data_IF_653082715142
#
_entry.id   IF_653082715142
#
_cell.length_a   1.000
_cell.length_b   1.000
_cell.length_c   1.000
_cell.angle_alpha   90.00
_cell.angle_beta   90.00
_cell.angle_gamma   90.00
#
_symmetry.space_group_name_H-M   'P 1'
#
loop_
_entity.id
_entity.type
_entity.pdbx_description
1 polymer ?
#
# COMPACT_ATOMS: atom_id res chain seq x y z
N UNK A 1 6.45 6.95 18.20
CA UNK A 1 6.28 8.06 17.84
C UNK A 1 7.26 8.43 17.67
N UNK A 2 8.22 9.50 19.02
CA UNK A 2 9.67 10.12 18.68
C UNK A 2 10.35 9.67 17.51
N UNK A 3 10.79 8.21 17.47
CA UNK A 3 10.93 7.32 16.50
C UNK A 3 10.85 7.85 14.71
N UNK A 4 9.65 7.86 14.46
CA UNK A 4 9.24 7.93 13.05
C UNK A 4 9.93 9.23 12.72
N UNK A 5 9.35 9.77 13.79
CA UNK A 5 10.35 11.63 13.32
C UNK A 5 11.58 11.96 12.79
N UNK A 6 12.44 10.96 13.85
CA UNK A 6 14.00 10.97 14.02
C UNK A 6 14.73 10.02 12.19
N UNK A 7 13.72 8.90 12.38
CA UNK A 7 13.64 8.23 10.98
C UNK A 7 13.76 9.21 9.34
N UNK A 8 12.53 10.15 9.63
CA UNK A 8 12.31 10.81 8.49
C UNK A 8 13.30 12.09 7.92
N UNK A 9 14.66 12.23 8.97
CA UNK A 9 15.71 13.06 8.98
C UNK A 9 15.46 14.42 7.93
N UNK A 10 14.39 14.84 8.56
CA UNK A 10 13.60 15.69 7.76
C UNK A 10 15.05 17.25 7.16
N UNK A 11 16.11 17.61 7.66
CA UNK A 11 17.15 18.35 7.39
C UNK A 11 18.15 18.00 6.89
N UNK A 12 18.25 16.09 6.29
CA UNK A 12 19.79 16.19 5.59
C UNK A 12 20.29 17.17 5.09
N UNK A 13 20.04 17.98 3.98
CA UNK A 13 20.51 18.97 3.69
C UNK A 13 20.83 20.25 4.08
N UNK A 14 20.41 20.82 4.93
CA UNK A 14 20.63 21.64 5.89
C UNK A 14 19.90 23.15 5.28
N UNK A 15 19.24 22.81 4.55
CA UNK A 15 18.54 24.00 3.54
C UNK A 15 17.44 24.89 4.55
N UNK A 16 16.75 23.50 5.19
CA UNK A 16 16.24 24.37 6.36
C UNK A 16 16.37 25.11 7.23
N UNK A 17 15.97 26.12 7.78
CA UNK A 17 16.24 26.78 9.24
C UNK A 17 15.60 26.27 10.68
N UNK A 18 16.00 26.46 11.16
CA UNK A 18 15.81 25.92 12.54
C UNK A 18 14.26 26.02 13.14
N UNK A 19 13.55 27.31 12.34
CA UNK A 19 12.19 27.66 12.87
C UNK A 19 11.34 26.78 11.89
N UNK A 20 11.90 26.79 10.25
CA UNK A 20 11.21 25.83 9.84
C UNK A 20 10.76 24.54 9.84
N UNK A 21 12.24 23.71 10.17
CA UNK A 21 12.26 22.44 10.63
C UNK A 21 11.37 22.39 11.92
N UNK A 22 10.64 22.85 12.86
CA UNK A 22 10.33 22.77 13.84
C UNK A 22 8.97 23.23 13.26
N UNK A 23 8.55 23.68 12.22
CA UNK A 23 7.24 23.98 12.17
C UNK A 23 6.81 22.75 10.94
N UNK A 24 7.50 22.21 10.32
CA UNK A 24 7.48 20.65 9.32
C UNK A 24 7.48 19.85 10.07
N UNK A 25 8.09 19.98 11.18
CA UNK A 25 7.72 19.22 11.95
C UNK A 25 6.39 18.67 12.98
N UNK A 26 5.70 20.20 13.46
CA UNK A 26 4.58 20.33 13.86
C UNK A 26 3.52 19.34 12.83
N UNK A 27 3.51 20.11 11.57
CA UNK A 27 2.57 19.88 10.41
C UNK A 27 2.58 18.24 10.55
N UNK A 28 3.50 17.42 10.27
CA UNK A 28 3.73 15.86 10.00
C UNK A 28 3.04 15.47 11.51
N UNK A 29 3.09 16.60 12.45
CA UNK A 29 2.76 15.44 14.11
C UNK A 29 1.54 15.53 13.90
N UNK A 30 1.18 17.23 13.49
CA UNK A 30 -0.68 17.35 13.38
C UNK A 30 -1.67 16.08 12.58
N UNK A 31 -1.15 16.02 11.15
CA UNK A 31 -1.49 15.22 10.49
C UNK A 31 -1.20 13.67 10.39
N UNK A 32 -0.68 13.11 11.73
CA UNK A 32 -0.04 11.66 11.68
C UNK A 32 -1.00 10.54 11.33
N UNK A 33 -2.14 10.98 11.30
CA UNK A 33 -3.16 10.15 10.48
C UNK A 33 -3.59 10.05 9.34
N UNK A 34 -3.07 11.20 8.44
CA UNK A 34 -3.05 11.40 7.19
C UNK A 34 -1.88 10.78 6.32
N UNK A 35 -1.18 10.29 7.16
CA UNK A 35 0.38 9.74 6.36
C UNK A 35 0.27 8.23 6.56
N UNK A 36 0.39 7.41 5.59
CA UNK A 36 0.86 5.94 5.49
C UNK A 36 2.37 5.84 6.12
N UNK A 37 2.91 5.70 7.57
CA UNK A 37 3.83 5.25 8.27
C UNK A 37 4.35 3.68 7.58
N UNK A 38 3.07 2.74 7.40
CA UNK A 38 3.63 1.80 7.50
C UNK A 38 2.41 0.82 6.24
N UNK A 39 3.25 -0.02 5.13
CA UNK A 39 2.67 -0.98 4.41
C UNK A 39 0.81 -1.39 5.35
N UNK A 40 0.81 -1.76 6.40
CA UNK A 40 -0.14 -2.33 6.83
C UNK A 40 -1.71 -1.12 7.01
N UNK A 41 -1.06 0.41 7.04
CA UNK A 41 -1.60 1.40 7.08
C UNK A 41 -2.10 2.03 5.74
N UNK A 42 -2.27 0.99 5.29
CA UNK A 42 -3.22 1.11 3.64
C UNK A 42 -4.29 0.73 3.87
N UNK A 43 -5.38 2.19 3.75
CA UNK A 43 -6.58 2.39 3.67
C UNK A 43 -7.33 1.36 2.74
N UNK A 44 -8.58 0.91 3.03
CA UNK A 44 -9.42 0.42 1.88
C UNK A 44 -10.56 1.65 1.40
N UNK A 45 -10.63 1.42 0.54
CA UNK A 45 -12.22 2.54 0.00
C UNK A 45 -13.35 2.18 1.04
N UNK A 46 -14.13 2.83 1.69
CA UNK A 46 -15.32 2.18 2.15
C UNK A 46 -16.91 2.42 1.76
N UNK A 47 -16.72 0.79 1.21
CA UNK A 47 -17.88 0.30 0.78
C UNK A 47 -19.46 1.35 0.64
N UNK A 48 -19.38 2.08 1.82
CA UNK A 48 -20.27 3.00 2.11
C UNK A 48 -20.59 4.35 0.81
N UNK A 49 -19.06 4.82 1.15
CA UNK A 49 -18.71 6.08 0.68
C UNK A 49 -18.33 6.17 -0.82
N UNK A 50 -18.43 4.64 -1.93
CA UNK A 50 -18.30 4.64 -2.57
C UNK A 50 -18.75 3.37 -3.64
N UNK A 51 -19.45 3.70 -4.18
CA UNK A 51 -20.47 2.98 -4.93
C UNK A 51 -19.05 1.69 -5.60
N UNK A 52 -19.16 0.26 -5.93
CA UNK A 52 -18.90 -0.31 -6.98
C UNK A 52 -18.36 -0.05 -8.25
N UNK A 53 -17.57 -0.19 -8.90
CA UNK A 53 -17.23 0.09 -10.06
C UNK A 53 -17.60 -1.44 -10.96
N UNK A 54 -18.74 -1.06 -11.34
CA UNK A 54 -19.41 -1.99 -12.89
C UNK A 54 -18.65 -2.50 -14.34
N UNK A 55 -18.04 -2.90 -14.04
CA UNK A 55 -17.39 -3.32 -15.27
C UNK A 55 -18.18 -3.97 -16.33
N UNK A 56 -19.01 -3.42 -17.76
CA UNK A 56 -19.43 -3.59 -18.23
C UNK A 56 -18.76 -5.00 -19.75
N UNK A 57 -19.69 -5.99 -19.16
CA UNK A 57 -19.29 -7.54 -19.45
C UNK A 57 -20.27 -7.55 -21.44
N UNK A 58 -18.90 -8.09 -22.18
CA UNK A 58 -19.92 -8.69 -23.62
C UNK A 58 -19.83 -10.19 -23.13
N UNK A 59 -20.62 -10.86 -23.55
CA UNK A 59 -20.37 -12.47 -23.46
C UNK A 59 -18.88 -12.99 -23.46
N UNK A 60 -18.78 -13.32 -22.39
CA UNK A 60 -17.19 -14.17 -22.17
C UNK A 60 -17.59 -15.15 -22.05
N UNK A 61 -16.49 -16.27 -22.73
CA UNK A 61 -15.90 -17.33 -23.16
C UNK A 61 -15.06 -17.41 -22.41
N UNK A 62 -14.98 -18.39 -20.81
CA UNK A 62 -13.95 -18.67 -20.25
C UNK A 62 -12.64 -18.87 -20.79
N UNK A 63 -11.78 -18.29 -20.10
CA UNK A 63 -10.25 -18.02 -20.70
C UNK A 63 -9.36 -18.50 -19.67
N UNK A 64 -8.88 -19.73 -19.41
CA UNK A 64 -8.11 -19.83 -18.61
C UNK A 64 -6.67 -20.30 -19.50
N UNK A 65 -6.01 -19.33 -18.60
CA UNK A 65 -4.29 -19.15 -19.02
C UNK A 65 -3.76 -19.74 -18.21
N UNK A 66 -2.64 -20.74 -18.41
CA UNK A 66 -1.55 -21.59 -17.16
C UNK A 66 -0.61 -20.54 -17.31
N UNK A 67 -0.36 -20.79 -15.72
CA UNK A 67 0.38 -19.47 -14.68
C UNK A 67 1.92 -19.37 -15.85
N UNK A 68 2.09 -18.75 -15.99
CA UNK A 68 3.89 -18.63 -16.48
C UNK A 68 4.53 -18.99 -14.96
N UNK A 69 5.57 -19.87 -14.92
CA UNK A 69 6.36 -20.29 -14.17
C UNK A 69 6.91 -18.93 -13.86
N UNK A 70 7.43 -19.35 -12.25
CA UNK A 70 7.89 -18.15 -11.50
C UNK A 70 9.52 -18.97 -11.22
N UNK A 71 10.69 -18.28 -11.66
CA UNK A 71 12.15 -18.66 -11.54
C UNK A 71 12.11 -18.89 -9.76
N UNK A 72 13.14 -19.85 -10.03
CA UNK A 72 13.10 -20.35 -8.22
C UNK A 72 13.50 -19.39 -7.33
N UNK A 73 14.54 -18.70 -7.89
CA UNK A 73 15.21 -17.41 -7.29
C UNK A 73 14.58 -16.71 -6.32
N UNK A 74 13.33 -16.52 -7.24
CA UNK A 74 12.62 -15.25 -7.19
C UNK A 74 11.18 -15.53 -6.34
N UNK A 75 10.87 -16.96 -6.12
CA UNK A 75 9.52 -17.72 -5.24
C UNK A 75 9.80 -17.29 -3.68
N UNK A 76 10.80 -16.95 -3.12
CA UNK A 76 10.41 -16.53 -1.48
C UNK A 76 10.20 -15.27 -1.61
N UNK A 77 10.46 -14.37 -2.55
CA UNK A 77 10.58 -12.89 -2.67
C UNK A 77 8.73 -12.61 -3.15
N UNK A 78 8.17 -13.54 -4.45
CA UNK A 78 7.29 -13.78 -4.70
C UNK A 78 6.09 -14.10 -3.47
N UNK A 79 6.51 -14.89 -2.54
CA UNK A 79 5.26 -15.38 -1.49
C UNK A 79 5.51 -14.34 -0.08
N UNK A 80 6.33 -13.65 -0.05
CA UNK A 80 6.40 -12.70 0.86
C UNK A 80 5.07 -11.49 0.03
N UNK A 81 5.79 -10.87 -0.78
CA UNK A 81 4.80 -10.01 -1.64
C UNK A 81 2.98 -10.49 -1.36
N UNK A 82 2.86 -11.62 -1.69
CA UNK A 82 1.40 -12.27 -2.13
C UNK A 82 0.90 -12.61 -0.37
N UNK A 83 1.99 -12.68 0.61
CA UNK A 83 1.22 -12.78 1.92
C UNK A 83 1.30 -11.28 2.40
N UNK A 84 2.00 -10.36 2.31
CA UNK A 84 2.13 -9.04 2.73
C UNK A 84 0.51 -8.71 2.14
N UNK A 85 -0.09 -8.64 0.65
CA UNK A 85 -0.75 -7.96 -0.04
C UNK A 85 -2.70 -9.02 0.95
N UNK A 86 -2.27 -10.26 1.22
CA UNK A 86 -3.24 -10.84 2.00
C UNK A 86 -3.51 -10.43 3.32
N UNK A 87 -2.49 -10.15 3.70
CA UNK A 87 -2.05 -9.85 5.39
C UNK A 87 -2.69 -8.41 5.45
N UNK A 88 -2.48 -7.21 4.46
CA UNK A 88 -3.45 -5.88 4.45
C UNK A 88 -5.17 -6.04 3.70
N UNK A 89 -5.02 -7.63 3.29
CA UNK A 89 -6.68 -7.51 2.90
C UNK A 89 -7.00 -6.93 1.44
N UNK A 90 -6.08 -6.92 0.92
CA UNK A 90 -6.28 -6.14 -0.90
C UNK A 90 -6.50 -7.54 -1.84
N UNK A 91 -6.05 -8.41 -1.55
CA UNK A 91 -6.32 -9.88 -1.91
C UNK A 91 -7.09 -10.87 -1.11
N UNK A 92 -8.14 -11.16 -1.83
CA UNK A 92 -8.59 -12.26 -1.11
C UNK A 92 -8.69 -13.61 -1.73
N UNK A 93 -9.02 -14.56 -1.51
CA UNK A 93 -9.00 -16.07 -2.01
C UNK A 93 -10.45 -16.14 -2.28
N UNK A 94 -10.43 -16.36 -3.74
CA UNK A 94 -11.64 -16.58 -5.32
C UNK A 94 -11.36 -17.89 -5.46
N UNK A 95 -12.71 -18.62 -6.32
CA UNK A 95 -12.58 -19.53 -7.27
C UNK A 95 -13.52 -18.65 -8.24
N UNK A 96 -12.09 -18.83 -8.99
CA UNK A 96 -12.91 -17.65 -10.48
C UNK A 96 -12.68 -18.66 -11.20
N UNK A 97 -13.36 -18.66 -12.41
CA UNK A 97 -12.94 -19.37 -13.71
C UNK A 97 -12.08 -18.04 -14.67
N UNK A 98 -11.97 -17.57 -13.92
CA UNK A 98 -11.16 -16.97 -14.77
C UNK A 98 -9.66 -16.34 -13.66
#
# INVERSE_FOLDING_TARGET
MKECFKALKINKSKFLLPKEEKLTAWVLKMHKYAFLWAKSEIGQFQADYFDLVIFLTVKHVLWQEWNIPVLPALMEDVIKVLCTKVAAGTFKHSQSAY
#
